data_IF_198744758270
#
_entry.id   IF_198744758270
#
_cell.length_a   1.000
_cell.length_b   1.000
_cell.length_c   1.000
_cell.angle_alpha   90.00
_cell.angle_beta   90.00
_cell.angle_gamma   90.00
#
_symmetry.space_group_name_H-M   'P 1'
#
loop_
_entity.id
_entity.type
_entity.pdbx_description
1 polymer ?
#
# COMPACT_ATOMS: atom_id res chain seq x y z
N UNK A 1 -16.82 -13.09 -10.84
CA UNK A 1 -15.83 -13.58 -11.45
C UNK A 1 -14.99 -13.34 -10.22
N UNK A 2 -13.68 -14.16 -9.92
CA UNK A 2 -12.59 -14.05 -8.85
C UNK A 2 -11.27 -12.91 -9.86
N UNK A 3 -10.91 -12.26 -8.72
CA UNK A 3 -9.70 -11.30 -9.21
C UNK A 3 -8.46 -12.44 -9.23
N UNK A 4 -8.54 -13.50 -8.67
CA UNK A 4 -7.36 -14.45 -8.56
C UNK A 4 -7.32 -14.82 -9.89
N UNK A 5 -8.05 -15.25 -10.57
CA UNK A 5 -8.26 -15.48 -11.71
C UNK A 5 -7.53 -14.77 -13.07
N UNK A 6 -7.62 -13.62 -12.91
CA UNK A 6 -7.37 -12.45 -12.98
C UNK A 6 -5.79 -11.91 -13.09
N UNK A 7 -5.18 -11.95 -11.99
CA UNK A 7 -3.69 -11.95 -11.84
C UNK A 7 -3.17 -13.39 -12.27
N UNK A 8 -3.73 -14.50 -12.22
CA UNK A 8 -3.01 -15.70 -12.77
C UNK A 8 -3.00 -15.68 -14.56
N UNK A 9 -3.41 -14.92 -15.08
CA UNK A 9 -3.61 -15.24 -16.55
C UNK A 9 -2.60 -13.80 -16.54
N UNK A 10 -2.47 -12.60 -15.92
CA UNK A 10 -1.87 -11.46 -15.79
C UNK A 10 -0.09 -11.75 -15.84
N UNK A 11 0.13 -12.90 -14.67
CA UNK A 11 1.48 -13.12 -14.56
C UNK A 11 2.17 -14.09 -15.54
N UNK A 12 1.31 -15.14 -16.06
CA UNK A 12 1.70 -15.50 -17.49
C UNK A 12 2.06 -14.59 -18.72
N UNK A 13 1.32 -13.46 -18.58
CA UNK A 13 1.40 -12.67 -20.08
C UNK A 13 3.04 -12.29 -19.41
N UNK A 14 3.09 -11.80 -18.26
CA UNK A 14 4.50 -10.81 -17.68
C UNK A 14 5.52 -12.23 -17.91
N UNK A 15 5.16 -13.47 -17.83
CA UNK A 15 6.20 -14.76 -17.11
C UNK A 15 6.89 -14.63 -16.15
N UNK A 16 5.87 -14.85 -15.07
CA UNK A 16 5.95 -15.08 -13.62
C UNK A 16 4.91 -15.79 -13.54
N UNK A 17 5.08 -16.97 -13.65
CA UNK A 17 4.44 -18.21 -13.66
C UNK A 17 4.70 -19.00 -13.31
N UNK A 18 6.18 -19.19 -12.06
CA UNK A 18 6.87 -20.59 -11.49
C UNK A 18 5.86 -20.11 -9.87
N UNK A 19 6.14 -21.73 -9.99
CA UNK A 19 5.34 -22.26 -8.52
C UNK A 19 4.90 -21.20 -7.36
N UNK A 20 6.68 -20.65 -6.91
CA UNK A 20 6.97 -19.76 -6.30
C UNK A 20 6.16 -18.35 -6.44
N UNK A 21 5.91 -18.05 -7.64
CA UNK A 21 5.06 -16.92 -7.97
C UNK A 21 3.48 -17.23 -7.70
N UNK A 22 2.91 -18.35 -8.39
CA UNK A 22 1.78 -18.89 -7.78
C UNK A 22 0.98 -18.74 -6.92
N UNK A 23 2.14 -19.10 -6.10
CA UNK A 23 1.34 -19.45 -4.32
C UNK A 23 1.74 -18.21 -3.64
N UNK A 24 2.02 -16.89 -4.10
CA UNK A 24 1.37 -15.74 -3.84
C UNK A 24 0.56 -15.39 -3.74
N UNK A 25 -0.25 -15.67 -4.10
CA UNK A 25 -1.33 -15.43 -4.88
C UNK A 25 -2.88 -16.47 -4.39
N UNK A 26 -2.04 -17.71 -3.99
CA UNK A 26 -2.95 -19.07 -3.11
C UNK A 26 -4.19 -18.58 -2.18
N UNK A 27 -4.18 -17.98 -1.84
CA UNK A 27 -4.83 -17.55 -0.94
C UNK A 27 -5.98 -16.67 -0.84
N UNK A 28 -5.76 -15.71 -2.31
CA UNK A 28 -6.49 -14.44 -2.36
C UNK A 28 -7.97 -14.84 -3.14
N UNK A 29 -8.96 -14.47 -2.41
CA UNK A 29 -10.31 -14.85 -2.41
C UNK A 29 -11.11 -13.51 -2.62
N UNK A 30 -11.27 -12.71 -3.78
CA UNK A 30 -11.64 -11.53 -4.33
C UNK A 30 -12.59 -11.63 -5.05
N UNK A 31 -13.76 -11.74 -4.85
CA UNK A 31 -14.98 -11.85 -6.32
C UNK A 31 -14.90 -10.31 -6.58
N UNK A 32 -14.80 -10.09 -8.06
CA UNK A 32 -15.13 -8.88 -8.72
C UNK A 32 -16.85 -8.41 -8.62
N UNK A 33 -17.03 -7.05 -8.22
CA UNK A 33 -18.76 -6.57 -8.78
C UNK A 33 -18.73 -5.71 -9.97
N UNK A 34 -19.69 -6.68 -10.52
CA UNK A 34 -19.65 -6.03 -11.54
C UNK A 34 -20.37 -4.98 -11.79
N UNK A 35 -21.09 -4.04 -11.06
CA UNK A 35 -21.54 -2.64 -11.25
C UNK A 35 -20.76 -1.71 -10.49
N UNK A 36 -19.81 -2.02 -10.06
CA UNK A 36 -18.75 -1.53 -9.25
C UNK A 36 -17.13 -1.11 -9.90
N UNK A 37 -16.55 -0.15 -9.72
CA UNK A 37 -14.95 -0.18 -9.82
C UNK A 37 -14.28 -1.26 -8.50
N UNK A 38 -13.75 -2.05 -9.10
CA UNK A 38 -13.08 -2.73 -8.03
C UNK A 38 -11.36 -2.49 -8.20
N UNK A 39 -11.62 -1.75 -6.83
CA UNK A 39 -9.94 -0.48 -6.78
C UNK A 39 -9.13 -1.67 -6.23
N UNK A 40 -8.11 -1.74 -6.57
CA UNK A 40 -6.67 -2.41 -6.29
C UNK A 40 -5.78 -1.58 -5.82
N UNK A 41 -5.58 -1.34 -4.36
CA UNK A 41 -4.20 -0.27 -3.80
C UNK A 41 -2.81 -0.93 -4.26
N UNK A 42 -1.95 -0.23 -4.19
CA UNK A 42 -0.39 -0.43 -4.71
C UNK A 42 -0.04 0.07 -3.64
N UNK A 43 0.76 -0.42 -2.27
CA UNK A 43 1.36 -0.18 -1.34
C UNK A 43 2.73 -0.54 -1.67
N UNK A 44 3.72 0.80 -2.22
CA UNK A 44 4.99 0.95 -2.26
C UNK A 44 5.65 1.17 -1.26
N UNK A 45 7.13 0.50 -0.86
CA UNK A 45 7.85 1.10 0.61
C UNK A 45 9.15 0.08 0.37
N UNK A 46 9.77 0.92 1.47
CA UNK A 46 11.28 0.26 1.86
C UNK A 46 11.02 -0.95 2.37
N UNK A 47 10.25 -0.85 3.52
CA UNK A 47 9.95 -2.20 4.42
C UNK A 47 11.47 -2.38 4.96
N UNK A 48 12.18 -2.19 5.31
CA UNK A 48 13.79 -2.26 5.56
C UNK A 48 13.76 -2.07 7.55
N UNK A 49 13.16 -2.62 8.27
CA UNK A 49 12.51 -3.66 8.29
C UNK A 49 11.11 -3.04 8.07
N UNK A 50 10.01 -3.76 8.00
CA UNK A 50 8.54 -3.86 7.71
C UNK A 50 8.30 -3.66 9.35
N UNK A 51 7.25 -2.84 9.98
CA UNK A 51 7.27 -2.22 11.35
C UNK A 51 5.23 -1.95 11.29
N UNK A 52 4.84 -1.83 12.65
CA UNK A 52 3.72 -1.48 12.67
C UNK A 52 3.21 -0.58 12.10
N UNK A 53 3.63 0.83 12.04
CA UNK A 53 3.34 2.03 11.43
C UNK A 53 3.44 1.48 9.45
N UNK A 54 3.71 0.64 9.35
CA UNK A 54 3.49 0.00 7.81
C UNK A 54 2.44 -0.72 7.64
N UNK A 55 2.22 -1.58 8.92
CA UNK A 55 0.82 -2.43 8.74
C UNK A 55 -0.15 -1.21 9.06
N UNK A 56 -0.37 -0.83 9.97
CA UNK A 56 -1.24 0.69 9.97
C UNK A 56 -2.11 1.39 8.75
N UNK A 57 -0.74 1.98 8.01
CA UNK A 57 -1.06 2.16 6.70
C UNK A 57 -1.83 1.02 5.96
N UNK A 58 -0.89 -0.35 5.15
CA UNK A 58 -1.79 -0.71 5.13
C UNK A 58 -3.00 -1.64 4.94
N UNK A 59 -3.23 -2.20 6.22
CA UNK A 59 -4.70 -2.16 6.81
C UNK A 59 -5.70 -0.94 6.72
N UNK A 60 -5.21 -0.16 6.66
CA UNK A 60 -5.73 1.38 5.98
C UNK A 60 -6.61 1.64 4.89
N UNK A 61 -5.68 0.78 3.95
CA UNK A 61 -6.19 0.59 2.64
C UNK A 61 -7.34 -0.20 2.35
N UNK A 62 -7.69 -1.12 3.37
CA UNK A 62 -9.00 -2.15 3.68
C UNK A 62 -10.01 -2.03 3.99
N UNK A 63 -9.94 -0.78 4.36
CA UNK A 63 -10.89 -0.50 5.64
C UNK A 63 -12.25 -0.30 4.55
N UNK A 64 -13.18 -0.85 5.20
CA UNK A 64 -14.57 -0.65 4.20
C UNK A 64 -15.23 0.47 4.10
N UNK A 65 -15.22 2.15 4.59
CA UNK A 65 -14.90 3.15 3.65
C UNK A 65 -14.28 3.33 2.47
N UNK A 66 -13.40 3.04 2.43
CA UNK A 66 -12.88 3.26 1.10
C UNK A 66 -13.37 2.18 -0.07
N UNK A 67 -13.88 1.11 0.04
CA UNK A 67 -14.37 -0.14 -0.15
C UNK A 67 -12.84 -0.73 -1.74
N UNK A 68 -11.79 -0.89 -0.97
CA UNK A 68 -10.74 -1.00 -1.89
C UNK A 68 -11.08 -2.96 -2.29
N UNK A 69 -10.88 -3.35 -3.53
CA UNK A 69 -11.21 -4.99 -3.26
C UNK A 69 -9.92 -5.65 -3.15
N UNK A 70 -9.13 -4.74 -2.95
CA UNK A 70 -7.69 -5.46 -2.32
C UNK A 70 -6.09 -4.65 -2.51
N UNK A 71 -5.18 -5.32 -1.63
CA UNK A 71 -4.21 -4.64 -1.44
C UNK A 71 -2.60 -5.62 -2.53
N UNK A 72 -1.89 -4.52 -2.90
CA UNK A 72 -0.89 -5.22 -3.94
C UNK A 72 0.56 -4.60 -2.83
N UNK A 73 1.29 -4.94 -1.95
CA UNK A 73 2.68 -4.85 -1.62
C UNK A 73 3.69 -4.74 -2.87
N UNK A 74 4.38 -3.52 -2.68
CA UNK A 74 5.63 -3.21 -3.56
C UNK A 74 6.74 -2.93 -2.82
N UNK A 75 7.58 -3.85 -2.23
CA UNK A 75 9.16 -3.77 -2.07
C UNK A 75 9.64 -2.90 -2.73
N UNK A 76 10.12 -1.76 -2.68
CA UNK A 76 11.39 -1.20 -3.65
C UNK A 76 12.56 -2.19 -3.58
N UNK A 77 12.98 -1.63 -4.86
CA UNK A 77 13.90 -2.26 -5.37
C UNK A 77 15.13 -1.57 -4.55
N UNK A 78 15.98 -2.53 -4.70
CA UNK A 78 17.58 -2.68 -3.95
C UNK A 78 18.39 -1.58 -3.98
N UNK A 79 18.44 -0.86 -5.31
CA UNK A 79 19.25 0.24 -5.70
C UNK A 79 18.75 1.26 -4.85
N UNK A 80 17.38 1.22 -4.92
CA UNK A 80 16.95 2.74 -4.21
C UNK A 80 16.63 2.29 -2.55
N UNK A 81 16.86 1.05 -2.25
CA UNK A 81 16.96 0.93 -1.02
C UNK A 81 18.38 1.69 -0.30
N UNK A 82 19.35 0.50 -1.10
CA UNK A 82 21.03 1.79 -1.13
C UNK A 82 21.00 2.74 -0.86
N UNK A 83 20.50 3.73 -2.24
CA UNK A 83 20.55 4.78 -1.99
C UNK A 83 20.02 5.90 -0.77
N UNK A 84 18.53 5.34 -0.73
CA UNK A 84 18.45 5.40 0.90
C UNK A 84 18.96 5.33 2.09
N UNK A 85 20.16 4.58 1.99
CA UNK A 85 20.57 3.96 3.49
C UNK A 85 22.11 4.57 3.37
N UNK A 86 22.43 5.04 2.05
CA UNK A 86 23.98 5.04 1.94
C UNK A 86 24.51 6.18 3.11
N UNK A 87 23.86 7.02 3.26
CA UNK A 87 24.08 8.00 4.22
C UNK A 87 23.62 7.52 6.02
N UNK A 88 22.89 6.65 6.48
CA UNK A 88 22.12 6.43 7.90
C UNK A 88 22.51 5.19 8.17
N UNK A 89 22.11 4.02 7.63
CA UNK A 89 22.64 2.40 8.08
C UNK A 89 23.03 1.51 6.79
N UNK A 90 23.90 1.94 6.37
CA UNK A 90 24.53 0.77 4.78
C UNK A 90 24.91 -0.63 5.25
N UNK A 91 25.01 -0.61 6.76
CA UNK A 91 24.91 -2.06 6.67
C UNK A 91 23.46 -2.65 7.10
N UNK A 92 22.32 -2.21 7.55
CA UNK A 92 20.99 -2.82 7.80
C UNK A 92 20.30 -3.03 6.37
N UNK A 93 20.50 -3.72 5.84
CA UNK A 93 19.98 -4.19 4.70
C UNK A 93 19.57 -5.74 4.21
N UNK A 94 17.87 -5.52 4.07
CA UNK A 94 17.24 -6.59 3.35
C UNK A 94 16.73 -6.44 2.05
N UNK A 95 17.58 -7.91 0.79
CA UNK A 95 16.97 -7.36 0.08
C UNK A 95 16.04 -7.48 -0.62
N UNK A 96 15.19 -7.24 -1.43
CA UNK A 96 13.95 -6.99 -2.08
C UNK A 96 13.13 -8.25 -1.95
N UNK A 97 13.82 -9.56 -2.18
CA UNK A 97 13.28 -11.04 -1.85
C UNK A 97 13.07 -11.14 -0.33
N UNK A 98 14.12 -11.00 0.04
CA UNK A 98 13.78 -11.14 1.80
C UNK A 98 12.95 -10.17 2.10
N UNK A 99 12.90 -8.55 1.94
CA UNK A 99 11.64 -8.30 2.59
C UNK A 99 10.38 -8.86 2.16
N UNK A 100 9.85 -8.85 0.78
CA UNK A 100 8.90 -9.97 0.36
C UNK A 100 8.36 -10.67 0.72
N UNK A 101 9.36 -11.89 1.24
CA UNK A 101 9.50 -12.82 2.20
C UNK A 101 8.92 -12.62 3.38
N UNK A 102 9.55 -11.98 3.96
CA UNK A 102 8.79 -11.13 5.42
C UNK A 102 7.46 -10.85 5.13
N UNK A 103 7.71 -9.74 4.21
CA UNK A 103 5.94 -9.19 4.45
C UNK A 103 4.39 -10.69 3.91
N UNK A 104 5.05 -11.24 3.21
CA UNK A 104 4.34 -12.70 3.19
C UNK A 104 4.13 -13.18 4.24
N UNK A 105 5.05 -13.82 5.20
CA UNK A 105 5.24 -14.31 6.52
C UNK A 105 4.24 -13.53 8.05
N UNK A 106 4.48 -12.15 7.26
CA UNK A 106 3.97 -11.68 8.58
C UNK A 106 2.04 -11.98 8.64
N UNK A 107 1.97 -12.58 9.92
CA UNK A 107 0.76 -13.28 10.58
C UNK A 107 -0.24 -11.72 10.43
N UNK A 108 -0.15 -10.84 10.57
CA UNK A 108 -1.10 -9.98 10.53
C UNK A 108 -2.00 -9.41 8.93
N UNK A 109 -1.62 -9.44 8.13
CA UNK A 109 -1.67 -8.98 6.93
C UNK A 109 -2.48 -10.41 6.20
N UNK A 110 -3.97 -9.99 6.19
CA UNK A 110 -4.58 -10.88 5.17
C UNK A 110 -4.84 -11.32 4.03
N UNK A 111 -3.86 -12.62 4.14
CA UNK A 111 -3.66 -13.09 2.41
C UNK A 111 -4.16 -13.09 1.77
N UNK A 112 -6.15 -13.09 2.01
CA UNK A 112 -7.44 -13.09 0.91
C UNK A 112 -7.61 -11.84 0.36
N UNK A 113 -6.69 -10.80 0.80
CA UNK A 113 -7.06 -9.52 0.54
C UNK A 113 -5.85 -8.79 -0.55
N UNK A 114 -4.68 -9.38 0.15
CA UNK A 114 -3.52 -8.72 0.31
C UNK A 114 -2.33 -9.97 -0.28
N UNK A 115 -1.74 -9.55 -1.71
CA UNK A 115 -0.15 -10.39 -2.00
C UNK A 115 0.91 -9.16 -2.25
N UNK A 116 1.99 -9.87 -2.27
CA UNK A 116 2.99 -8.94 -2.44
C UNK A 116 3.90 -9.41 -3.69
N UNK A 117 4.23 -8.22 -4.30
CA UNK A 117 4.77 -8.29 -5.49
C UNK A 117 6.51 -8.86 -5.33
N UNK A 118 6.88 -10.06 -5.71
CA UNK A 118 8.03 -9.98 -5.57
C UNK A 118 8.91 -9.90 -6.95
N UNK A 119 8.57 -9.62 -7.82
CA UNK A 119 9.66 -9.25 -8.97
C UNK A 119 10.23 -7.47 -9.24
N UNK A 120 10.97 -7.39 -9.78
CA UNK A 120 11.13 -5.97 -10.08
C UNK A 120 9.63 -5.18 -10.81
N UNK A 121 9.86 -3.81 -10.63
CA UNK A 121 9.30 -3.29 -10.97
C UNK A 121 8.67 -2.72 -12.50
N UNK A 122 9.60 -3.28 -13.70
CA UNK A 122 9.49 -3.14 -14.92
C UNK A 122 8.05 -4.14 -15.23
N UNK A 123 8.11 -5.40 -14.71
CA UNK A 123 7.03 -6.22 -15.56
C UNK A 123 5.71 -5.73 -14.61
N UNK A 124 5.67 -4.95 -13.44
CA UNK A 124 4.16 -4.56 -12.68
C UNK A 124 3.44 -3.74 -13.82
N UNK A 125 3.97 -2.60 -14.69
CA UNK A 125 3.20 -2.11 -15.59
C UNK A 125 2.15 -2.78 -16.36
N UNK A 126 3.11 -3.75 -16.97
CA UNK A 126 2.15 -4.36 -18.12
C UNK A 126 1.12 -6.18 -17.19
N UNK A 127 1.72 -6.31 -16.27
CA UNK A 127 0.90 -6.73 -15.44
C UNK A 127 -0.69 -5.94 -14.62
N UNK A 128 -0.61 -4.87 -14.59
CA UNK A 128 -1.58 -3.75 -14.38
C UNK A 128 -2.36 -3.74 -15.40
N UNK A 129 -2.01 -3.79 -16.62
CA UNK A 129 -2.47 -3.52 -18.09
C UNK A 129 -3.23 -4.58 -18.32
N UNK A 130 -2.74 -5.59 -18.17
CA UNK A 130 -3.16 -6.97 -18.89
C UNK A 130 -4.81 -7.56 -17.82
N UNK A 131 -4.46 -7.05 -16.30
CA UNK A 131 -5.44 -7.18 -15.18
C UNK A 131 -6.31 -5.99 -15.93
N UNK A 132 -6.50 -5.32 -16.06
CA UNK A 132 -7.44 -3.96 -16.56
C UNK A 132 -8.23 -4.81 -17.81
N UNK A 133 -7.70 -4.80 -18.72
CA UNK A 133 -8.02 -5.68 -20.20
C UNK A 133 -8.78 -6.62 -20.23
N UNK A 134 -8.08 -7.65 -19.16
CA UNK A 134 -8.77 -9.10 -19.14
C UNK A 134 -10.42 -8.87 -18.72
N UNK A 135 -9.90 -8.05 -17.33
CA UNK A 135 -11.01 -7.87 -16.66
C UNK A 135 -12.44 -7.55 -17.03
N UNK A 136 -11.91 -5.92 -17.93
CA UNK A 136 -13.11 -4.93 -18.94
C UNK A 136 -13.45 -6.11 -19.78
N UNK A 137 -12.74 -6.68 -20.65
CA UNK A 137 -13.18 -8.06 -21.65
C UNK A 137 -14.66 -8.74 -20.99
N UNK A 138 -14.40 -9.11 -19.45
CA UNK A 138 -15.72 -9.39 -18.95
C UNK A 138 -16.89 -8.80 -18.24
N UNK A 139 -16.53 -7.77 -18.89
CA UNK A 139 -17.60 -6.53 -17.85
C UNK A 139 -17.14 -6.07 -16.69
N UNK A 140 -16.07 -6.14 -16.07
CA UNK A 140 -15.84 -5.77 -14.45
C UNK A 140 -14.91 -4.61 -14.89
N UNK A 141 -15.01 -3.53 -14.33
CA UNK A 141 -14.06 -1.84 -14.02
C UNK A 141 -13.26 -2.49 -12.97
N UNK A 142 -11.85 -2.85 -12.98
CA UNK A 142 -10.92 -2.75 -12.24
C UNK A 142 -9.74 -1.52 -12.49
N UNK A 143 -9.05 -0.87 -11.23
CA UNK A 143 -8.47 0.45 -11.46
C UNK A 143 -7.46 0.32 -10.31
N UNK A 144 -6.33 0.87 -10.43
CA UNK A 144 -4.77 1.19 -9.46
C UNK A 144 -5.06 2.32 -8.92
N UNK A 145 -5.09 2.21 -7.80
CA UNK A 145 -4.45 3.57 -6.70
C UNK A 145 -2.69 3.31 -6.69
N UNK A 146 -2.08 4.44 -6.35
CA UNK A 146 -0.79 4.34 -4.83
C UNK A 146 -2.05 4.70 -3.64
N UNK A 147 -1.35 3.85 -2.84
CA UNK A 147 -1.60 4.40 -1.20
C UNK A 147 0.24 5.23 -0.64
N UNK A 148 -0.08 5.89 -0.49
CA UNK A 148 1.21 7.10 0.49
C UNK A 148 0.48 7.30 1.55
N UNK A 149 1.92 7.57 2.49
CA UNK A 149 1.49 8.32 3.53
C UNK A 149 1.37 9.74 3.29
N UNK A 150 1.21 10.61 3.71
CA UNK A 150 1.13 12.12 3.55
C UNK A 150 2.30 12.83 3.14
N UNK A 151 3.23 12.37 3.92
CA UNK A 151 4.75 12.73 3.51
C UNK A 151 5.24 13.02 2.31
N UNK A 152 4.71 12.01 1.26
CA UNK A 152 5.15 11.84 -0.13
C UNK A 152 4.15 12.86 -0.64
N UNK A 153 3.32 13.40 -0.57
CA UNK A 153 2.13 13.73 -1.22
C UNK A 153 2.87 15.11 -1.87
N UNK A 154 2.58 15.54 -3.04
CA UNK A 154 2.93 17.02 -3.74
C UNK A 154 1.77 17.14 -3.98
N UNK A 155 0.89 18.76 -3.40
CA UNK A 155 0.18 18.95 -4.05
C UNK A 155 -0.31 19.43 -5.06
N UNK A 156 0.98 20.10 -5.53
CA UNK A 156 1.21 20.88 -6.74
C UNK A 156 1.38 19.33 -8.10
N UNK A 157 1.81 17.85 -8.20
CA UNK A 157 1.58 16.83 -8.84
C UNK A 157 1.01 15.51 -7.82
N UNK A 158 -0.11 15.65 -7.31
CA UNK A 158 -0.72 14.19 -6.49
C UNK A 158 -0.35 13.05 -6.73
N UNK A 159 -0.21 12.80 -8.15
CA UNK A 159 0.33 11.69 -9.29
C UNK A 159 1.10 11.22 -9.63
N UNK A 160 2.53 12.19 -8.87
CA UNK A 160 3.39 12.03 -9.07
C UNK A 160 4.60 10.63 -8.07
N UNK A 161 4.25 9.74 -8.39
CA UNK A 161 4.42 8.85 -7.44
C UNK A 161 5.71 7.91 -8.20
N UNK A 162 6.94 7.48 -8.16
CA UNK A 162 7.58 6.84 -9.15
C UNK A 162 7.21 4.88 -8.38
N UNK A 163 7.32 3.86 -9.42
CA UNK A 163 8.36 3.57 -10.04
C UNK A 163 7.03 4.25 -11.64
N UNK A 164 5.84 4.25 -11.13
CA UNK A 164 4.40 4.61 -12.70
C UNK A 164 3.46 5.81 -11.68
N UNK A 165 3.13 6.13 -12.79
CA UNK A 165 2.15 7.24 -12.27
C UNK A 165 0.53 6.60 -12.60
N UNK A 166 -0.02 6.28 -11.44
CA UNK A 166 -1.42 6.15 -11.49
C UNK A 166 -2.77 7.43 -11.67
N UNK A 167 -3.19 7.02 -12.38
CA UNK A 167 -4.54 7.80 -12.38
C UNK A 167 -5.48 8.29 -10.97
N UNK A 168 -4.64 7.18 -10.21
CA UNK A 168 -5.55 7.21 -9.07
C UNK A 168 -4.72 7.13 -8.16
N UNK A 169 -5.00 8.25 -6.51
CA UNK A 169 -4.25 8.12 -5.30
C UNK A 169 -4.52 8.05 -4.18
N UNK A 170 -4.53 7.03 -2.96
CA UNK A 170 -4.79 7.07 -1.72
C UNK A 170 -3.74 7.74 -0.92
N UNK A 171 -4.04 8.82 0.06
CA UNK A 171 -3.93 9.36 0.61
C UNK A 171 -4.13 8.97 2.20
N UNK A 172 -3.40 8.10 3.82
CA UNK A 172 -3.82 7.92 4.49
C UNK A 172 -3.17 8.53 5.45
N UNK A 173 -3.61 9.28 6.70
CA UNK A 173 -2.60 10.17 7.48
C UNK A 173 -2.48 9.12 9.05
N UNK A 174 -2.77 7.49 8.73
CA UNK A 174 -2.91 6.60 9.64
C UNK A 174 -1.42 6.65 10.49
N UNK A 175 -0.44 6.59 9.92
CA UNK A 175 1.13 6.57 9.94
C UNK A 175 1.25 8.43 10.89
N UNK A 176 1.15 8.92 10.44
CA UNK A 176 1.21 10.47 10.59
C UNK A 176 0.16 11.66 10.05
N UNK A 177 0.13 12.83 10.71
CA UNK A 177 -0.78 13.88 9.90
C UNK A 177 0.45 15.01 10.26
N UNK A 178 -0.35 16.00 8.72
CA UNK A 178 0.31 16.52 8.36
C UNK A 178 -0.81 17.97 7.71
N UNK A 179 -0.40 18.84 8.63
CA UNK A 179 -1.55 20.02 8.78
C UNK A 179 -1.67 20.64 7.90
N UNK A 180 -0.47 21.06 7.33
CA UNK A 180 -0.66 21.56 5.92
C UNK A 180 -1.68 20.76 4.32
N UNK A 181 -1.68 19.75 4.83
CA UNK A 181 -2.62 18.90 3.82
C UNK A 181 -4.07 19.55 4.05
N UNK A 182 -4.61 20.10 5.13
CA UNK A 182 -5.97 20.76 5.57
C UNK A 182 -6.12 22.02 5.00
N UNK A 183 -7.63 22.19 5.01
CA UNK A 183 -7.98 23.49 4.95
C UNK A 183 -8.21 23.96 6.50
N UNK A 184 -8.69 25.57 6.67
CA UNK A 184 -9.42 26.35 8.03
C UNK A 184 -10.60 25.16 7.82
N UNK A 185 -11.31 24.83 7.05
CA UNK A 185 -12.98 24.20 6.87
C UNK A 185 -12.51 22.90 7.84
N UNK A 186 -11.17 22.02 7.81
CA UNK A 186 -11.17 20.62 7.75
C UNK A 186 -11.04 19.91 6.84
N UNK A 187 -11.38 20.40 5.31
CA UNK A 187 -11.05 19.51 3.99
C UNK A 187 -9.51 19.22 3.53
N UNK A 188 -9.46 18.40 3.36
CA UNK A 188 -7.97 18.49 2.84
C UNK A 188 -7.75 19.16 1.44
N UNK A 189 -6.65 19.11 1.35
CA UNK A 189 -6.12 20.78 0.53
C UNK A 189 -6.13 20.19 -0.91
N UNK A 190 -6.68 21.03 -1.95
CA UNK A 190 -7.15 21.12 -2.66
C UNK A 190 -5.65 20.21 -3.80
N UNK A 191 -5.78 19.26 -4.17
CA UNK A 191 -5.01 19.30 -5.28
C UNK A 191 -4.67 19.25 -6.75
N UNK A 192 -3.90 20.34 -7.41
CA UNK A 192 -3.39 20.44 -8.68
C UNK A 192 -4.45 19.63 -9.48
N UNK A 193 -5.07 19.89 -10.07
CA UNK A 193 -6.17 19.31 -11.43
C UNK A 193 -7.01 18.47 -10.74
N UNK A 194 -7.55 18.51 -9.94
CA UNK A 194 -8.62 18.31 -8.90
C UNK A 194 -9.63 19.01 -8.45
N UNK A 195 -10.60 18.68 -8.78
CA UNK A 195 -11.66 19.37 -8.55
C UNK A 195 -12.40 19.03 -6.55
N UNK A 196 -13.30 19.81 -6.01
CA UNK A 196 -13.60 19.79 -4.85
C UNK A 196 -14.16 18.74 -3.78
N UNK A 197 -13.59 18.65 -2.72
CA UNK A 197 -13.25 17.28 -2.08
C UNK A 197 -14.87 16.74 -1.62
N UNK A 198 -15.16 15.74 -1.79
CA UNK A 198 -16.97 15.38 -0.90
C UNK A 198 -16.21 14.21 -0.40
N UNK A 199 -17.03 14.34 0.80
CA UNK A 199 -16.63 13.87 2.21
C UNK A 199 -17.77 12.39 1.58
N UNK A 200 -17.86 10.95 1.91
CA UNK A 200 -18.13 10.22 2.03
C UNK A 200 -18.92 9.77 3.12
N UNK A 201 -20.17 10.16 3.34
CA UNK A 201 -20.80 9.83 4.53
C UNK A 201 -21.47 8.75 4.52
N UNK A 202 -21.18 7.43 5.17
CA UNK A 202 -21.98 6.09 4.92
C UNK A 202 -23.04 5.37 5.32
N UNK A 203 -24.33 6.36 5.02
CA UNK A 203 -25.47 6.67 5.51
C UNK A 203 -25.88 6.27 6.83
N UNK A 204 -25.61 5.05 7.92
CA UNK A 204 -26.16 4.64 8.83
C UNK A 204 -26.15 5.74 9.89
N UNK A 205 -26.87 6.03 10.79
CA UNK A 205 -27.58 6.82 11.77
C UNK A 205 -26.84 6.63 12.95
N UNK A 206 -26.53 8.02 13.28
CA UNK A 206 -24.90 7.87 14.72
C UNK A 206 -25.55 6.53 15.64
N UNK A 207 -25.24 5.16 15.54
CA UNK A 207 -25.14 4.69 16.49
C UNK A 207 -24.68 5.15 17.38
N UNK A 208 -25.50 5.74 18.72
CA UNK A 208 -24.73 6.45 19.88
C UNK A 208 -24.56 5.78 21.08
N UNK A 209 -24.12 4.47 20.54
CA UNK A 209 -23.35 3.22 21.76
C UNK A 209 -21.55 2.79 20.74
N UNK A 210 -21.51 3.24 19.85
CA UNK A 210 -20.08 2.83 19.40
C UNK A 210 -19.06 4.38 19.19
N UNK A 211 -18.28 4.65 19.76
CA UNK A 211 -17.22 5.92 19.68
C UNK A 211 -16.21 6.04 18.84
N UNK A 212 -17.13 4.98 17.86
CA UNK A 212 -15.93 4.85 16.51
C UNK A 212 -16.85 5.69 15.07
N UNK A 213 -16.80 6.55 14.91
CA UNK A 213 -16.49 6.90 13.14
C UNK A 213 -14.84 7.87 13.55
N UNK A 214 -13.95 7.15 14.28
CA UNK A 214 -12.63 8.20 13.80
C UNK A 214 -12.21 7.96 12.47
N UNK A 215 -12.55 7.71 11.42
CA UNK A 215 -12.75 7.74 9.86
C UNK A 215 -13.46 8.25 8.87
N UNK A 216 -12.82 9.80 8.01
CA UNK A 216 -13.72 10.46 7.14
C UNK A 216 -12.99 9.92 5.93
N UNK A 217 -13.39 9.48 4.42
CA UNK A 217 -13.60 9.46 3.64
C UNK A 217 -13.86 10.40 2.67
N UNK A 218 -12.66 11.43 1.90
CA UNK A 218 -13.01 12.26 1.42
C UNK A 218 -12.39 11.62 -0.28
N UNK A 219 -12.90 12.25 -1.16
CA UNK A 219 -12.94 11.87 -2.96
C UNK A 219 -12.76 13.24 -3.58
N UNK A 220 -12.12 13.40 -4.58
CA UNK A 220 -12.07 13.97 -5.63
C UNK A 220 -11.96 13.15 -6.86
N UNK A 221 -12.30 13.91 -7.80
CA UNK A 221 -12.22 13.70 -9.36
C UNK A 221 -11.20 15.13 -10.21
N UNK A 222 -10.43 14.21 -10.81
CA UNK A 222 -10.07 15.29 -11.90
C UNK A 222 -10.83 16.12 -12.46
N UNK A 223 -10.35 17.08 -12.87
CA UNK A 223 -10.82 18.61 -13.46
C UNK A 223 -10.68 18.20 -15.26
N UNK A 224 -9.99 17.32 -15.85
CA UNK A 224 -9.67 17.10 -17.04
C UNK A 224 -10.71 16.26 -17.48
N UNK A 225 -10.44 15.94 -18.74
CA UNK A 225 -11.25 15.16 -19.50
C UNK A 225 -10.26 13.68 -20.07
N UNK A 226 -9.39 13.18 -18.94
CA UNK A 226 -8.29 12.22 -19.27
C UNK A 226 -9.16 11.11 -18.95
N UNK A 227 -8.52 9.85 -19.49
CA UNK A 227 -8.45 8.85 -19.57
C UNK A 227 -7.89 7.74 -19.46
N UNK A 228 -7.23 6.92 -18.75
CA UNK A 228 -8.62 6.63 -17.47
C UNK A 228 -8.92 8.17 -16.62
N UNK A 229 -10.34 8.30 -15.98
CA UNK A 229 -10.08 9.75 -15.15
C UNK A 229 -9.61 9.41 -13.65
N UNK A 230 -9.00 10.62 -13.86
CA UNK A 230 -8.57 11.13 -12.53
C UNK A 230 -9.65 10.98 -11.21
N UNK A 231 -8.59 10.70 -10.02
CA UNK A 231 -9.42 10.05 -8.80
C UNK A 231 -8.34 10.36 -7.94
N UNK A 232 -8.95 11.10 -6.78
CA UNK A 232 -8.07 11.32 -5.75
C UNK A 232 -8.91 10.62 -4.07
N UNK A 233 -8.32 10.04 -3.06
CA UNK A 233 -9.19 9.39 -2.15
C UNK A 233 -7.88 9.83 -1.41
N UNK A 234 -8.64 10.24 0.08
CA UNK A 234 -7.87 10.63 1.02
C UNK A 234 -9.10 9.79 2.53
N UNK A 235 -8.30 8.90 3.45
CA UNK A 235 -8.67 8.29 4.25
C UNK A 235 -7.99 9.01 5.31
N UNK A 236 -8.97 10.31 6.12
CA UNK A 236 -8.94 11.04 7.11
C UNK A 236 -9.08 9.72 8.42
N UNK A 237 -7.98 9.35 9.38
CA UNK A 237 -8.33 9.38 10.64
C UNK A 237 -8.39 10.71 11.76
N UNK A 238 -8.91 10.99 12.37
CA UNK A 238 -9.52 11.73 13.14
C UNK A 238 -8.54 11.85 14.63
N UNK A 239 -8.18 10.91 15.27
CA UNK A 239 -7.35 10.47 16.11
C UNK A 239 -6.03 9.82 15.67
N UNK A 240 -4.86 10.70 15.58
CA UNK A 240 -3.86 10.29 14.96
C UNK A 240 -3.32 8.75 15.93
N UNK A 241 -3.14 7.68 14.73
CA UNK A 241 -2.19 6.93 15.58
C UNK A 241 -0.86 7.38 16.81
N UNK A 242 -1.15 7.08 18.13
CA UNK A 242 0.70 7.55 18.98
C UNK A 242 1.70 7.07 18.38
N UNK A 243 1.71 5.88 17.44
CA UNK A 243 3.15 5.27 16.97
C UNK A 243 4.06 5.83 15.66
N UNK A 244 3.93 6.62 15.98
CA UNK A 244 4.62 7.29 15.27
C UNK A 244 6.86 6.54 14.67
N UNK A 245 6.27 5.68 14.06
CA UNK A 245 7.95 5.01 14.14
C UNK A 245 8.35 5.65 12.73
N UNK A 246 9.82 6.22 13.81
CA UNK A 246 10.54 6.63 12.76
C UNK A 246 12.16 5.42 12.26
N UNK A 247 11.84 4.68 11.26
CA UNK A 247 12.38 3.72 10.70
C UNK A 247 13.48 3.87 10.68
N UNK A 248 14.71 5.05 11.06
CA UNK A 248 16.01 5.44 11.05
C UNK A 248 16.17 5.28 12.99
N UNK A 249 16.15 5.14 13.79
CA UNK A 249 15.75 5.21 14.94
C UNK A 249 15.88 3.93 15.12
N UNK A 250 14.67 3.05 14.42
CA UNK A 250 14.43 1.52 14.65
C UNK A 250 15.31 1.01 13.99
N UNK A 251 16.24 0.62 13.67
CA UNK A 251 17.66 0.54 12.54
C UNK A 251 18.54 0.80 13.56
N UNK A 252 18.75 1.96 14.06
CA UNK A 252 20.20 2.04 15.01
C UNK A 252 19.80 0.85 16.28
N UNK A 253 18.20 0.98 16.93
CA UNK A 253 18.12 0.45 18.09
C UNK A 253 18.63 -1.06 17.69
N UNK A 254 17.88 -1.66 16.61
CA UNK A 254 17.95 -2.80 15.99
C UNK A 254 19.45 -3.41 16.21
N UNK A 255 20.04 -2.60 15.46
CA UNK A 255 21.64 -2.41 15.41
C UNK A 255 22.75 -3.04 16.64
N UNK A 256 21.79 -2.22 17.36
CA UNK A 256 22.52 -1.98 18.87
C UNK A 256 22.12 -3.05 19.80
N UNK A 257 21.29 -3.53 19.84
CA UNK A 257 20.47 -4.30 20.53
C UNK A 257 21.18 -6.05 20.27
N UNK A 258 20.95 -5.80 18.69
CA UNK A 258 20.92 -7.38 18.52
C UNK A 258 22.53 -7.42 17.27
N UNK A 259 23.66 -7.09 17.03
CA UNK A 259 24.33 -6.70 16.82
C UNK A 259 24.23 -7.17 14.73
N UNK A 260 23.04 -6.72 14.51
CA UNK A 260 22.74 -6.53 13.53
C UNK A 260 23.32 -6.32 12.28
N UNK A 261 23.87 -6.67 10.82
CA UNK A 261 24.04 -6.35 9.61
C UNK A 261 23.47 -6.80 9.03
N UNK A 262 24.07 -6.63 7.26
CA UNK A 262 23.51 -7.68 6.43
C UNK A 262 23.93 -9.00 6.11
N UNK A 263 25.19 -9.40 6.73
CA UNK A 263 25.53 -10.55 7.08
C UNK A 263 24.77 -11.62 7.47
N UNK A 264 24.67 -10.56 8.87
CA UNK A 264 23.35 -11.71 9.53
C UNK A 264 21.80 -11.76 9.12
N UNK A 265 21.62 -10.73 8.63
CA UNK A 265 20.31 -10.79 8.82
C UNK A 265 19.91 -11.23 7.35
N UNK A 266 20.84 -11.64 6.34
CA UNK A 266 20.87 -13.06 4.99
C UNK A 266 20.73 -14.06 5.56
N UNK A 267 21.63 -14.26 6.62
CA UNK A 267 21.57 -15.84 7.28
C UNK A 267 20.72 -16.32 7.97
N UNK A 268 19.42 -15.44 8.05
CA UNK A 268 18.38 -15.21 9.14
C UNK A 268 17.27 -16.04 8.48
N UNK A 269 16.62 -17.62 8.65
CA UNK A 269 15.21 -17.81 8.05
C UNK A 269 14.25 -16.92 8.14
N UNK A 270 13.17 -16.56 7.18
CA UNK A 270 12.38 -15.99 7.06
C UNK A 270 11.20 -15.97 8.85
N UNK A 271 11.11 -17.16 9.47
CA UNK A 271 10.56 -17.24 10.46
C UNK A 271 11.51 -16.57 11.56
N UNK A 272 12.80 -16.88 11.47
CA UNK A 272 13.71 -16.39 12.85
C UNK A 272 13.33 -14.43 12.33
N UNK A 273 13.33 -13.75 11.13
CA UNK A 273 12.92 -12.96 10.74
C UNK A 273 11.53 -12.05 11.43
N UNK A 274 11.06 -12.95 11.31
CA UNK A 274 10.01 -12.83 11.57
C UNK A 274 9.48 -12.57 13.49
N UNK A 275 10.43 -13.71 14.17
CA UNK A 275 10.33 -13.86 15.59
C UNK A 275 11.27 -12.28 15.67
N UNK A 276 12.45 -12.29 15.36
CA UNK A 276 13.39 -11.10 15.97
C UNK A 276 12.66 -9.53 15.53
N UNK A 277 11.77 -9.40 14.30
CA UNK A 277 11.11 -8.26 14.45
C UNK A 277 9.51 -8.25 15.15
N UNK A 278 8.96 -9.11 15.91
CA UNK A 278 7.88 -9.50 16.22
C UNK A 278 7.52 -8.22 17.18
N UNK A 279 8.08 -7.83 18.30
CA UNK A 279 7.57 -6.05 19.02
C UNK A 279 7.37 -4.96 17.92
N UNK A 280 8.03 -4.86 16.87
CA UNK A 280 8.34 -3.45 16.14
C UNK A 280 6.86 -3.94 14.98
N UNK A 281 6.28 -5.17 15.00
CA UNK A 281 5.63 -5.59 14.18
C UNK A 281 4.15 -5.48 14.81
N UNK A 282 4.16 -5.86 15.80
CA UNK A 282 2.99 -5.81 16.94
C UNK A 282 1.85 -7.22 17.13
N UNK A 283 3.66 -7.99 17.21
CA UNK A 283 3.03 -9.52 17.30
C UNK A 283 3.32 -10.49 18.29
#
# INVERSE_FOLDING_TARGET
MSLKYYIEQSLKVVRLTSHSDLNKIQHLDVTLQADNENLIVIYGGSFNPPHKGHLNVLLSGLRPELGAAAVLILPSEDFHLRNKLASSHPDFFLSQSRRADLLAAIPNIPKDRVWVWSSTWYPLKPFMETVVQLTQADGFKVAFAHLVGPDNLKLDDPLDNYPYKLPRMLITNKARHVAEHFRDDGRPAMWKGFGEWSRYDNGKERDTVNEEKEVVLWTCNGVDDSYPKRKGYYLQFLRPDPTDINSTNLRRDLIQTHCLNEERLSRLSTKALVELFGEILGN
#
